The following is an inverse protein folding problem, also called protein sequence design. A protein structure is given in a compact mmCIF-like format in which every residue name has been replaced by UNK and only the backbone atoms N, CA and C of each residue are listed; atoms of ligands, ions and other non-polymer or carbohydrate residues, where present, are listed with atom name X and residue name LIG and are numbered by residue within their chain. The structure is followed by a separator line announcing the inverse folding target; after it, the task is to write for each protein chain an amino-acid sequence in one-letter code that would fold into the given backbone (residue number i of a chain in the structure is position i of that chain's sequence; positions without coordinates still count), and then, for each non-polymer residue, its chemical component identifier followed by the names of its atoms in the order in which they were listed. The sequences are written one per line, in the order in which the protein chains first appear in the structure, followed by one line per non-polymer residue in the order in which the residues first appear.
data_IF_334024226605
#
_entry.id   IF_334024226605
#
_cell.length_a   1.000
_cell.length_b   1.000
_cell.length_c   1.000
_cell.angle_alpha   90.00
_cell.angle_beta   90.00
_cell.angle_gamma   90.00
#
_symmetry.space_group_name_H-M   'P 1'
#
loop_
_entity.id
_entity.type
_entity.pdbx_description
1 polymer ?
#
# COMPACT_ATOMS: atom_id res chain seq x y z
N UNK A 1 14.04 5.46 14.75
CA UNK A 1 12.77 5.14 14.61
C UNK A 1 12.14 6.91 15.37
N UNK A 2 11.27 7.17 14.52
CA UNK A 2 11.36 8.48 15.05
C UNK A 2 9.60 7.92 16.08
N UNK A 3 9.43 8.41 16.78
CA UNK A 3 8.40 7.45 17.37
C UNK A 3 7.35 8.42 17.84
N UNK A 4 7.71 9.51 17.64
CA UNK A 4 6.05 10.90 17.49
C UNK A 4 5.71 10.32 16.25
N UNK A 5 6.56 10.42 15.03
CA UNK A 5 5.90 10.25 13.72
C UNK A 5 5.20 8.78 13.49
N UNK A 6 5.48 7.77 13.99
CA UNK A 6 4.98 6.58 14.33
C UNK A 6 3.48 6.76 14.89
N UNK A 7 3.48 7.35 16.09
CA UNK A 7 2.59 7.46 17.00
C UNK A 7 1.60 8.31 16.23
N UNK A 8 1.65 9.19 15.77
CA UNK A 8 0.65 10.01 14.75
C UNK A 8 0.56 9.92 13.42
N UNK A 9 0.80 8.82 12.92
CA UNK A 9 1.01 7.68 11.65
C UNK A 9 -0.55 7.04 12.51
N UNK A 10 0.02 6.18 13.35
CA UNK A 10 -1.19 5.39 13.82
C UNK A 10 -2.40 5.63 14.40
N UNK A 11 -2.43 7.13 14.88
CA UNK A 11 -3.48 7.72 15.17
C UNK A 11 -4.41 7.71 14.55
N UNK A 12 -3.74 9.06 13.23
CA UNK A 12 -4.39 9.13 11.92
C UNK A 12 -4.88 8.11 11.21
N UNK A 13 -4.40 6.50 10.92
CA UNK A 13 -4.90 5.49 10.91
C UNK A 13 -6.28 5.02 11.48
N UNK A 14 -6.39 4.88 12.67
CA UNK A 14 -7.24 4.38 13.80
C UNK A 14 -8.05 5.17 13.89
N UNK A 15 -7.94 7.26 13.83
CA UNK A 15 -9.04 7.68 13.80
C UNK A 15 -10.01 7.94 12.48
N UNK A 16 -9.00 7.80 11.29
CA UNK A 16 -9.69 7.97 9.99
C UNK A 16 -10.74 6.39 10.05
N UNK A 17 -10.24 5.29 10.61
CA UNK A 17 -11.06 4.12 10.29
C UNK A 17 -12.72 4.23 11.30
N UNK A 18 -11.83 4.82 12.19
CA UNK A 18 -13.60 4.67 13.12
C UNK A 18 -14.38 5.44 12.75
N UNK A 19 -13.82 6.73 11.65
CA UNK A 19 -14.95 7.51 10.93
C UNK A 19 -15.41 6.71 9.62
N UNK A 20 -15.19 5.47 9.32
CA UNK A 20 -15.16 4.87 8.16
C UNK A 20 -15.10 5.57 6.70
N UNK A 21 -13.62 6.32 6.81
CA UNK A 21 -12.85 7.35 5.78
C UNK A 21 -12.25 6.16 4.48
N UNK A 22 -11.90 4.80 5.88
CA UNK A 22 -10.98 3.87 4.81
C UNK A 22 -11.65 2.66 3.98
N UNK A 23 -10.99 2.54 2.85
CA UNK A 23 -11.35 1.15 2.56
C UNK A 23 -10.43 0.17 2.96
N UNK A 24 -9.15 0.58 2.81
CA UNK A 24 -8.63 -0.25 2.79
C UNK A 24 -6.91 0.33 3.61
N UNK A 25 -6.47 -0.57 4.33
CA UNK A 25 -4.88 0.38 5.24
C UNK A 25 -3.89 -0.78 5.06
N UNK A 26 -2.77 -0.76 4.62
CA UNK A 26 -1.07 -1.18 4.67
C UNK A 26 -0.41 -0.58 5.37
N UNK A 27 0.53 -0.76 6.04
CA UNK A 27 2.21 -0.94 6.58
C UNK A 27 3.34 -0.92 5.52
N UNK A 28 3.91 0.11 5.22
CA UNK A 28 5.24 0.04 4.43
C UNK A 28 6.14 -0.56 5.14
N UNK A 29 6.67 -1.86 4.76
CA UNK A 29 7.62 -2.64 5.63
C UNK A 29 8.64 -3.61 4.70
N UNK A 30 8.62 -4.47 4.98
CA UNK A 30 9.61 -5.90 4.42
C UNK A 30 9.22 -5.59 3.06
N UNK A 31 9.90 -5.26 1.92
CA UNK A 31 10.21 -4.91 0.65
C UNK A 31 9.29 -3.72 0.10
N UNK A 32 8.87 -2.86 0.45
CA UNK A 32 8.86 -1.29 0.64
C UNK A 32 7.35 -1.15 0.08
N UNK A 33 6.98 -0.31 -0.51
CA UNK A 33 5.82 0.54 -1.26
C UNK A 33 5.71 -0.82 -2.33
N UNK A 34 6.14 -1.02 -3.23
CA UNK A 34 5.88 -2.13 -4.39
C UNK A 34 5.02 -3.35 -3.91
N UNK A 35 5.64 -3.91 -2.69
CA UNK A 35 5.38 -5.28 -1.82
C UNK A 35 4.00 -4.62 -1.07
N UNK A 36 4.20 -3.94 -0.36
CA UNK A 36 2.80 -3.38 0.24
C UNK A 36 1.71 -2.96 -0.51
N UNK A 37 1.87 -2.42 -1.96
CA UNK A 37 0.40 -1.98 -3.14
C UNK A 37 0.35 -3.95 -3.78
N UNK A 38 1.24 -4.75 -3.55
CA UNK A 38 1.04 -6.16 -4.16
C UNK A 38 0.18 -6.76 -3.16
N UNK A 39 0.62 -7.30 -2.36
CA UNK A 39 -0.30 -7.48 -1.17
C UNK A 39 -1.54 -7.40 -1.26
N UNK A 40 -1.80 -5.69 -1.02
CA UNK A 40 -3.34 -5.39 -0.71
C UNK A 40 -3.93 -5.61 -2.35
N UNK A 41 -3.54 -5.48 -3.08
CA UNK A 41 -4.19 -5.88 -5.02
C UNK A 41 -4.41 -7.48 -4.91
N UNK A 42 -3.36 -8.09 -4.33
CA UNK A 42 -3.57 -9.44 -4.44
C UNK A 42 -4.34 -10.18 -3.59
N UNK A 43 -4.54 -9.80 -2.08
CA UNK A 43 -5.94 -9.52 -0.98
C UNK A 43 -6.89 -9.24 -1.48
N UNK A 44 -7.05 -7.77 -2.09
CA UNK A 44 -7.82 -7.41 -2.68
C UNK A 44 -8.89 -8.01 -3.77
N UNK A 45 -8.26 -8.57 -4.40
CA UNK A 45 -8.54 -9.06 -5.52
C UNK A 45 -8.80 -7.90 -7.22
N UNK A 46 -8.38 -6.58 -6.26
CA UNK A 46 -8.41 -5.82 -7.46
C UNK A 46 -6.91 -4.60 -7.66
N UNK A 47 -7.18 -4.71 -9.08
CA UNK A 47 -5.41 -4.36 -9.65
C UNK A 47 -5.14 -2.61 -8.92
N UNK A 48 -4.20 -2.19 -9.58
CA UNK A 48 -3.57 -0.57 -8.70
C UNK A 48 -3.10 0.01 -9.89
N UNK A 49 -2.97 1.23 -10.34
CA UNK A 49 -2.66 1.80 -11.30
C UNK A 49 -1.97 3.07 -10.05
N UNK A 50 -0.29 2.98 -10.03
CA UNK A 50 0.07 4.10 -8.96
C UNK A 50 1.59 4.86 -9.83
N UNK A 51 1.72 5.77 -9.36
CA UNK A 51 3.11 6.39 -9.74
C UNK A 51 3.08 7.13 -8.71
N UNK A 52 4.83 6.62 -8.45
CA UNK A 52 5.33 7.18 -6.95
C UNK A 52 6.58 7.98 -7.34
N UNK A 53 6.94 9.23 -6.98
CA UNK A 53 8.22 9.98 -6.96
C UNK A 53 9.20 9.49 -5.96
N UNK A 54 9.95 8.87 -7.06
CA UNK A 54 11.31 8.42 -6.34
C UNK A 54 12.63 9.02 -6.79
N UNK A 55 13.88 8.81 -5.85
CA UNK A 55 15.24 9.40 -6.09
C UNK A 55 15.75 8.51 -6.75
N UNK A 56 15.75 7.33 -6.90
CA UNK A 56 16.29 6.29 -7.51
C UNK A 56 14.71 4.71 -7.63
N UNK A 57 15.07 4.66 -8.60
CA UNK A 57 13.50 3.58 -9.43
C UNK A 57 14.16 2.27 -8.24
N UNK A 58 15.01 2.12 -7.43
CA UNK A 58 15.22 0.95 -6.62
C UNK A 58 14.37 1.13 -5.51
N UNK A 59 14.38 2.55 -4.47
CA UNK A 59 13.63 3.26 -3.43
C UNK A 59 12.34 3.02 -3.37
N UNK A 60 11.58 2.11 -4.54
CA UNK A 60 10.02 1.75 -4.39
C UNK A 60 10.29 0.47 -3.17
N UNK A 61 11.35 -0.39 -3.67
CA UNK A 61 11.45 -1.70 -1.93
C UNK A 61 12.09 -1.56 -1.52
N UNK A 62 12.55 -0.11 -0.81
CA UNK A 62 13.16 0.31 -0.17
C UNK A 62 12.21 0.61 1.60
N UNK A 63 12.69 -0.59 2.77
CA UNK A 63 12.16 -0.82 3.87
C UNK A 63 12.50 0.98 4.04
N UNK A 64 10.54 1.30 4.59
CA UNK A 64 11.22 2.53 5.92
C UNK A 64 10.12 2.50 6.94
N UNK A 65 10.10 2.93 8.35
CA UNK A 65 9.12 2.75 9.37
C UNK A 65 8.32 4.16 8.59
N UNK A 66 6.84 4.33 9.91
CA UNK A 66 6.23 5.16 9.91
C UNK A 66 5.78 5.79 8.47
N UNK A 67 5.60 4.72 7.45
CA UNK A 67 4.58 4.91 6.52
C UNK A 67 3.25 4.10 6.58
N UNK A 68 2.37 4.64 5.89
CA UNK A 68 1.50 3.29 5.59
C UNK A 68 0.45 4.00 3.85
N UNK A 69 0.06 3.07 3.61
CA UNK A 69 -0.81 2.93 2.27
C UNK A 69 -2.14 2.87 2.98
N UNK A 70 -3.00 3.82 2.48
CA UNK A 70 -4.39 3.68 2.44
C UNK A 70 -5.51 3.83 1.41
N UNK A 71 -6.42 3.20 1.18
CA UNK A 71 -7.38 3.65 0.16
C UNK A 71 -8.51 4.38 0.62
N UNK A 72 -8.69 5.45 -0.05
CA UNK A 72 -9.51 5.69 0.37
C UNK A 72 -10.83 6.02 -0.87
N UNK A 73 -12.14 6.28 -0.33
CA UNK A 73 -13.56 6.60 -1.89
C UNK A 73 -13.40 8.14 -1.96
N UNK A 74 -13.39 8.40 -3.41
CA UNK A 74 -13.16 10.21 -3.46
C UNK A 74 -13.87 11.01 -2.56
N UNK A 75 -15.44 10.51 -2.15
CA UNK A 75 -16.04 11.38 -1.43
C UNK A 75 -15.92 12.02 -0.17
N UNK A 76 -14.69 10.72 0.38
CA UNK A 76 -13.90 10.63 1.56
C UNK A 76 -12.91 11.65 1.56
N UNK A 77 -12.08 12.28 0.30
CA UNK A 77 -10.62 12.03 0.35
C UNK A 77 -10.56 13.60 1.53
N UNK A 78 -11.46 14.60 1.42
CA UNK A 78 -11.24 16.21 1.60
C UNK A 78 -11.12 15.60 3.36
N UNK A 79 -12.32 14.79 3.60
CA UNK A 79 -12.18 14.35 5.05
C UNK A 79 -11.11 14.04 5.89
N UNK A 80 -10.30 13.05 5.14
CA UNK A 80 -9.21 12.00 5.56
C UNK A 80 -8.26 13.44 5.47
N UNK A 81 -7.76 13.77 4.44
CA UNK A 81 -7.12 15.43 4.15
C UNK A 81 -6.76 16.08 5.12
N UNK A 82 -8.04 16.75 6.09
CA UNK A 82 -8.08 17.32 6.81
C UNK A 82 -8.09 16.86 8.28
N UNK A 83 -7.94 15.57 8.54
CA UNK A 83 -7.58 14.40 9.41
C UNK A 83 -6.26 14.54 9.84
N UNK A 84 -5.61 14.03 8.43
CA UNK A 84 -4.16 13.82 8.36
C UNK A 84 -3.39 15.22 8.42
N UNK A 85 -3.68 16.55 8.01
CA UNK A 85 -3.27 17.63 8.24
C UNK A 85 -3.77 17.86 10.16
N UNK A 86 -4.70 17.91 10.64
CA UNK A 86 -5.21 17.97 12.05
C UNK A 86 -3.84 17.08 12.68
N UNK A 87 -3.10 15.90 12.73
CA UNK A 87 -2.60 14.99 12.82
C UNK A 87 -0.42 15.39 13.05
N UNK A 88 -0.93 16.55 11.80
CA UNK A 88 0.52 16.68 10.95
C UNK A 88 1.25 15.32 10.60
N UNK A 89 0.59 14.65 9.75
CA UNK A 89 0.91 13.50 8.98
C UNK A 89 0.81 13.88 7.54
N UNK A 90 2.17 13.91 6.94
CA UNK A 90 2.14 14.14 5.97
C UNK A 90 1.53 13.00 4.25
N UNK A 91 0.74 13.72 3.36
CA UNK A 91 0.43 12.29 2.33
C UNK A 91 0.30 13.08 1.37
N UNK A 92 0.97 11.90 0.48
CA UNK A 92 0.44 11.99 -1.17
C UNK A 92 -0.80 10.84 -1.59
N UNK A 93 -1.54 11.61 -2.78
CA UNK A 93 -2.17 10.83 -3.93
C UNK A 93 -1.38 10.31 -4.75
N UNK A 94 -0.99 8.72 -4.44
CA UNK A 94 0.05 7.99 -5.51
C UNK A 94 -0.55 7.11 -6.96
N UNK A 95 -2.15 7.15 -6.64
CA UNK A 95 -2.60 6.50 -8.10
C UNK A 95 -4.59 5.93 -7.15
N UNK A 96 -4.92 5.04 -7.85
CA UNK A 96 -6.37 4.79 -7.99
C UNK A 96 -6.07 3.00 -7.95
N UNK A 97 -7.16 2.53 -6.90
CA UNK A 97 -7.51 0.91 -7.70
C UNK A 97 -8.59 0.61 -8.56
N UNK A 98 -8.30 -0.44 -9.55
CA UNK A 98 -9.20 -0.82 -10.37
C UNK A 98 -8.89 -2.02 -11.40
N UNK A 99 -9.69 -2.86 -12.06
CA UNK A 99 -9.14 -3.39 -13.25
C UNK A 99 -8.40 -5.01 -12.38
N UNK A 100 -7.89 -5.21 -13.46
CA UNK A 100 -7.31 -6.87 -13.41
C UNK A 100 -5.29 -6.65 -13.22
N UNK A 101 -5.23 -5.05 -13.52
CA UNK A 101 -3.54 -4.76 -13.89
C UNK A 101 -2.84 -4.41 -12.35
N UNK A 102 -1.96 -4.49 -12.31
CA UNK A 102 -0.75 -3.89 -11.49
C UNK A 102 0.20 -3.16 -12.34
N UNK A 103 0.25 -2.09 -11.88
CA UNK A 103 0.78 -1.25 -12.92
C UNK A 103 1.98 -0.20 -11.08
N UNK A 104 2.74 -0.22 -11.12
CA UNK A 104 3.11 0.93 -10.28
C UNK A 104 4.93 1.39 -10.82
N UNK A 105 5.07 2.84 -11.31
CA UNK A 105 5.80 3.44 -11.99
C UNK A 105 6.06 2.58 -13.54
N UNK A 106 7.03 1.94 -13.43
CA UNK A 106 7.68 0.76 -14.53
C UNK A 106 7.21 -0.54 -14.88
N UNK A 107 6.80 -1.12 -13.19
CA UNK A 107 6.46 -2.33 -13.20
C UNK A 107 4.87 -2.55 -13.48
N UNK A 108 4.80 -3.63 -14.20
CA UNK A 108 3.76 -4.30 -15.17
C UNK A 108 3.76 -5.43 -14.25
N UNK A 109 2.18 -5.54 -14.09
CA UNK A 109 2.47 -7.30 -14.05
C UNK A 109 0.49 -7.45 -14.25
N UNK A 110 0.20 -8.57 -14.48
CA UNK A 110 -1.17 -9.14 -14.35
C UNK A 110 -1.83 -9.40 -13.22
N UNK A 111 -2.71 -9.26 -12.19
CA UNK A 111 -2.96 -9.53 -11.04
C UNK A 111 -3.51 -11.28 -11.14
N UNK A 112 -4.15 -11.72 -12.22
CA UNK A 112 -3.95 -13.18 -11.91
C UNK A 112 -2.25 -14.18 -11.62
N UNK A 113 -1.46 -13.69 -12.12
CA UNK A 113 0.09 -13.89 -12.26
C UNK A 113 0.37 -13.82 -10.77
N UNK A 114 0.42 -12.36 -10.54
CA UNK A 114 0.65 -12.06 -9.37
C UNK A 114 0.19 -12.57 -8.15
N UNK A 115 -1.18 -13.12 -8.04
CA UNK A 115 -1.46 -13.52 -7.05
C UNK A 115 -1.39 -15.15 -6.87
N UNK A 116 -1.07 -15.69 -8.32
CA UNK A 116 -0.27 -17.26 -8.06
C UNK A 116 1.04 -17.54 -7.76
N UNK A 117 1.75 -16.37 -7.82
CA UNK A 117 3.08 -16.43 -6.88
C UNK A 117 2.96 -16.14 -5.60
N UNK A 118 1.87 -15.00 -4.99
CA UNK A 118 1.87 -14.75 -3.96
C UNK A 118 1.26 -16.22 -2.91
N UNK A 119 0.28 -17.08 -3.57
CA UNK A 119 -0.19 -18.44 -2.79
C UNK A 119 0.22 -19.37 -2.94
N UNK A 120 0.89 -19.57 -4.21
CA UNK A 120 1.29 -21.11 -4.42
C UNK A 120 2.56 -20.65 -4.29
N UNK A 121 3.67 -19.98 -4.06
CA UNK A 121 4.98 -20.23 -4.07
C UNK A 121 6.03 -20.92 -3.51
N UNK A 122 5.46 -20.84 -1.99
CA UNK A 122 5.68 -21.55 -1.21
C UNK A 122 5.26 -22.95 -0.98
N UNK A 123 4.05 -23.85 -1.90
CA UNK A 123 3.86 -24.66 -1.82
C UNK A 123 4.97 -25.35 -2.80
N UNK A 124 4.80 -25.09 -4.12
CA UNK A 124 5.81 -24.94 -5.33
C UNK A 124 7.49 -25.63 -4.44
N UNK A 125 7.49 -24.39 -4.05
CA UNK A 125 9.36 -24.79 -3.37
C UNK A 125 9.31 -25.93 -2.37
N UNK A 126 8.16 -26.26 -1.56
CA UNK A 126 8.45 -27.55 -0.68
C UNK A 126 7.76 -28.36 -1.69
N UNK A 127 7.13 -28.92 -2.52
CA UNK A 127 6.77 -29.64 -3.55
C UNK A 127 8.23 -29.82 -4.29
N UNK A 128 9.07 -29.33 -4.95
CA UNK A 128 10.50 -29.45 -5.54
C UNK A 128 11.68 -30.47 -4.70
N UNK A 129 11.60 -30.19 -2.82
CA UNK A 129 12.65 -31.11 -2.79
C UNK A 129 12.61 -32.28 -2.26
N UNK A 130 11.15 -32.52 -2.66
CA UNK A 130 10.32 -34.18 -2.67
C UNK A 130 11.23 -35.06 -3.61
#
# INVERSE_FOLDING_TARGET
VDFEKELALWNTVIEANRAKLLKSAKDVNLGGVAISLAKMAVVGNIGVEANISLNDSKDIFSESLSRAIVEVNPKNCEEFEKLASKNRVSYVAIGRTGGDKFIINDIFKELDNLSKVYFNRFKEVIEQDQ
#
